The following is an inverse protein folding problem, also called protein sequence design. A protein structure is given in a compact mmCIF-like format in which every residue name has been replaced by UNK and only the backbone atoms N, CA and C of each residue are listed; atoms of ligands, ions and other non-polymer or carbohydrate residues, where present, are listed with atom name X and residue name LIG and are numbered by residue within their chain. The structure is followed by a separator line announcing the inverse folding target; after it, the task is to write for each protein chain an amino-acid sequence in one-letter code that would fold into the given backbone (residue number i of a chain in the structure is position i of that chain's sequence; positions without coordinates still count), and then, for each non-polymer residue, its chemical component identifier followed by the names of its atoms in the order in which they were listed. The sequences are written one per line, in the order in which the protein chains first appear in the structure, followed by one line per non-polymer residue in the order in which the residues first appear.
data_IF_090570147234
#
_entry.id   IF_090570147234
#
_cell.length_a   1.000
_cell.length_b   1.000
_cell.length_c   1.000
_cell.angle_alpha   90.00
_cell.angle_beta   90.00
_cell.angle_gamma   90.00
#
_symmetry.space_group_name_H-M   'P 1'
#
loop_
_entity.id
_entity.type
_entity.pdbx_description
1 polymer ?
#
# COMPACT_ATOMS: atom_id res chain seq x y z
N UNK A 1 8.32 31.11 22.87
CA UNK A 1 7.77 30.76 21.37
C UNK A 1 8.77 30.31 20.37
N UNK A 2 9.52 31.87 20.54
CA UNK A 2 10.60 32.12 19.23
C UNK A 2 11.60 30.47 18.85
N UNK A 3 11.86 29.90 19.69
CA UNK A 3 12.91 28.95 19.56
C UNK A 3 12.46 27.32 18.68
N UNK A 4 11.10 27.12 18.97
CA UNK A 4 10.82 25.90 18.51
C UNK A 4 10.05 25.94 16.34
N UNK A 5 9.65 27.55 16.20
CA UNK A 5 9.91 27.94 14.69
C UNK A 5 10.93 27.55 14.42
N UNK A 6 12.18 27.77 14.69
CA UNK A 6 13.54 28.06 14.42
C UNK A 6 13.93 26.66 13.99
N UNK A 7 13.55 25.84 14.89
CA UNK A 7 14.18 23.98 14.56
C UNK A 7 12.88 23.86 13.58
N UNK A 8 11.95 23.95 13.25
CA UNK A 8 10.90 23.61 12.25
C UNK A 8 10.95 24.06 10.74
N UNK A 9 12.15 25.11 10.54
CA UNK A 9 12.51 25.52 9.55
C UNK A 9 13.90 24.36 8.95
N UNK A 10 14.62 24.21 9.84
CA UNK A 10 15.37 23.44 9.69
C UNK A 10 15.13 22.13 8.99
N UNK A 11 14.17 21.42 9.85
CA UNK A 11 13.60 20.06 9.62
C UNK A 11 12.97 20.14 8.06
N UNK A 12 12.54 21.41 7.70
CA UNK A 12 12.12 21.13 6.20
C UNK A 12 13.37 21.22 5.61
N UNK A 13 13.96 21.88 5.32
CA UNK A 13 15.22 22.50 4.49
C UNK A 13 15.80 20.79 4.40
N UNK A 14 16.27 20.23 5.79
CA UNK A 14 16.75 18.52 6.09
C UNK A 14 15.96 17.80 5.54
N UNK A 15 14.87 17.59 5.95
CA UNK A 15 14.08 16.60 5.54
C UNK A 15 13.02 16.17 4.70
N UNK A 16 13.01 17.58 3.80
CA UNK A 16 11.89 17.72 2.26
C UNK A 16 12.29 16.64 1.32
N UNK A 17 13.15 16.50 1.14
CA UNK A 17 13.87 15.48 -0.12
C UNK A 17 13.78 14.10 0.01
N UNK A 18 14.16 13.60 1.79
CA UNK A 18 13.99 12.10 1.70
C UNK A 18 12.54 12.10 2.10
N UNK A 19 11.61 12.99 2.97
CA UNK A 19 10.17 12.71 2.60
C UNK A 19 9.56 12.84 1.34
N UNK A 20 9.50 13.29 0.47
CA UNK A 20 9.08 13.62 -1.01
C UNK A 20 9.85 12.13 -1.53
N UNK A 21 10.68 11.76 -2.07
CA UNK A 21 11.11 10.45 -2.34
C UNK A 21 10.64 9.47 -1.97
N UNK A 22 10.10 9.48 -0.24
CA UNK A 22 9.22 7.96 -0.03
C UNK A 22 7.82 8.32 -0.05
N UNK A 23 7.38 9.44 -0.35
CA UNK A 23 5.83 10.13 -0.46
C UNK A 23 5.89 9.71 -2.57
N UNK A 24 6.74 9.88 -2.97
CA UNK A 24 6.66 9.79 -4.43
C UNK A 24 6.47 8.27 -5.30
N UNK A 25 7.62 7.51 -4.00
CA UNK A 25 7.53 5.94 -4.30
C UNK A 25 5.88 5.41 -3.53
N UNK A 26 5.13 5.93 -2.98
CA UNK A 26 3.97 5.61 -2.18
C UNK A 26 2.62 5.84 -3.10
N UNK A 27 2.83 6.97 -3.72
CA UNK A 27 2.15 7.60 -3.89
C UNK A 27 1.70 7.48 -5.68
N UNK A 28 0.53 7.62 -6.54
CA UNK A 28 0.46 7.98 -7.94
C UNK A 28 0.66 8.91 -8.79
N UNK A 29 1.09 9.94 -8.18
CA UNK A 29 1.25 11.47 -8.73
C UNK A 29 2.33 12.21 -7.87
N UNK A 30 2.65 13.04 -8.54
CA UNK A 30 3.86 13.89 -8.37
C UNK A 30 3.21 14.97 -7.30
N UNK A 31 2.17 15.44 -7.45
CA UNK A 31 1.33 16.69 -6.99
C UNK A 31 0.58 15.63 -5.71
N UNK A 32 0.37 14.51 -5.63
CA UNK A 32 -0.44 14.21 -3.90
C UNK A 32 1.09 14.13 -3.25
N UNK A 33 2.34 13.83 -4.02
CA UNK A 33 3.31 13.62 -2.93
C UNK A 33 3.61 14.69 -2.64
N UNK A 34 4.00 16.02 -3.16
CA UNK A 34 4.51 17.10 -3.16
C UNK A 34 3.41 17.46 -1.66
N UNK A 35 2.46 17.69 -1.61
CA UNK A 35 0.95 17.95 -1.26
C UNK A 35 0.98 17.27 0.21
N UNK A 36 1.32 16.37 0.18
CA UNK A 36 1.31 15.04 1.40
C UNK A 36 2.33 15.49 2.40
N UNK A 37 3.61 15.58 1.90
CA UNK A 37 4.81 16.30 2.60
C UNK A 37 4.73 17.46 2.87
N UNK A 38 3.80 18.75 1.98
CA UNK A 38 3.80 20.19 2.88
C UNK A 38 2.46 20.16 3.45
N UNK A 39 1.40 19.30 3.59
CA UNK A 39 0.67 18.45 4.68
C UNK A 39 1.21 18.12 5.99
N UNK A 40 2.76 16.89 6.24
CA UNK A 40 3.10 16.93 6.74
C UNK A 40 3.90 17.55 7.80
N UNK A 41 4.42 18.55 6.85
CA UNK A 41 5.24 19.70 7.49
C UNK A 41 4.52 20.93 8.52
N UNK A 42 3.13 20.91 8.04
CA UNK A 42 1.94 21.54 8.85
C UNK A 42 1.54 20.87 10.05
N UNK A 43 1.16 20.18 9.33
CA UNK A 43 0.40 18.82 10.92
C UNK A 43 1.87 18.91 11.99
N UNK A 44 3.44 18.72 11.60
CA UNK A 44 4.38 18.59 12.21
C UNK A 44 4.42 20.31 13.43
N UNK A 45 3.95 21.48 12.85
CA UNK A 45 3.76 22.54 13.02
C UNK A 45 2.52 22.69 14.40
N UNK A 46 1.73 21.65 14.11
CA UNK A 46 0.77 21.67 15.36
C UNK A 46 0.99 21.11 16.32
N UNK A 47 1.47 20.13 16.39
CA UNK A 47 1.77 18.93 17.23
C UNK A 47 3.45 19.12 17.48
N UNK A 48 4.16 19.81 17.19
CA UNK A 48 5.64 20.27 17.60
C UNK A 48 6.11 20.28 19.60
N UNK A 49 4.83 20.79 20.06
CA UNK A 49 5.01 20.76 21.09
C UNK A 49 4.73 19.63 22.21
N UNK A 50 4.01 18.56 21.12
CA UNK A 50 3.85 17.26 21.97
C UNK A 50 5.10 16.24 21.44
N UNK A 51 6.18 17.07 20.51
CA UNK A 51 6.96 15.95 20.59
C UNK A 51 8.40 15.47 21.52
N UNK A 52 7.51 14.58 22.41
CA UNK A 52 8.54 14.02 23.37
C UNK A 52 10.07 13.42 23.19
N UNK A 53 10.27 13.62 22.21
CA UNK A 53 12.09 13.28 21.77
C UNK A 53 12.09 11.93 22.17
N UNK A 54 11.25 11.12 22.16
CA UNK A 54 11.42 9.49 22.12
C UNK A 54 12.12 9.05 21.05
N UNK A 55 11.65 9.52 19.72
CA UNK A 55 12.03 9.45 18.68
C UNK A 55 13.27 10.30 18.07
N UNK A 56 13.81 9.57 16.67
CA UNK A 56 14.37 11.16 15.89
C UNK A 56 13.42 12.03 15.72
N UNK A 57 13.51 13.30 14.96
CA UNK A 57 12.57 14.24 14.16
C UNK A 57 12.26 13.30 12.66
N UNK A 58 13.24 12.80 12.39
CA UNK A 58 13.06 12.01 11.06
C UNK A 58 12.30 11.01 11.20
N UNK A 59 12.17 10.28 12.06
CA UNK A 59 11.31 8.89 12.32
C UNK A 59 9.96 9.48 12.62
N UNK A 60 9.89 10.40 13.45
CA UNK A 60 8.84 11.43 13.92
C UNK A 60 7.52 11.58 12.53
N UNK A 61 8.13 12.40 11.75
CA UNK A 61 7.98 12.95 10.37
C UNK A 61 7.46 12.02 9.49
N UNK A 62 8.02 10.76 9.51
CA UNK A 62 7.80 9.65 8.85
C UNK A 62 6.82 9.69 9.62
N UNK A 63 6.33 8.98 10.23
CA UNK A 63 5.03 8.29 11.14
C UNK A 63 4.50 9.10 10.82
N UNK A 64 4.37 10.49 10.82
CA UNK A 64 3.22 11.42 10.05
C UNK A 64 2.41 11.38 8.91
N UNK A 65 3.83 11.76 8.33
CA UNK A 65 3.39 11.37 6.51
C UNK A 65 2.98 9.50 6.00
N UNK A 66 3.28 8.52 6.56
CA UNK A 66 2.72 7.41 6.62
C UNK A 66 1.21 7.29 7.15
N UNK A 67 0.90 7.58 8.28
CA UNK A 67 -0.08 8.14 8.75
C UNK A 67 -1.47 8.62 7.33
N UNK A 68 -0.65 10.04 6.88
CA UNK A 68 -1.70 10.96 5.47
C UNK A 68 -1.51 9.68 4.33
N UNK A 69 -0.44 9.42 4.19
CA UNK A 69 -0.44 8.19 3.18
C UNK A 69 -1.70 6.92 3.23
N UNK A 70 -1.90 6.84 4.66
CA UNK A 70 -2.68 5.37 4.93
C UNK A 70 -4.01 5.74 4.68
N UNK A 71 -4.31 7.35 5.59
CA UNK A 71 -5.96 7.65 5.47
C UNK A 71 -6.03 8.24 3.80
N UNK A 72 -5.14 8.41 3.11
CA UNK A 72 -5.39 9.07 1.75
C UNK A 72 -6.13 7.21 1.02
N UNK A 73 -5.29 6.12 1.09
CA UNK A 73 -5.65 5.19 0.63
C UNK A 73 -7.08 4.25 0.99
N UNK A 74 -6.96 4.77 2.67
CA UNK A 74 -8.35 4.40 3.50
C UNK A 74 -9.56 5.10 2.61
N UNK A 75 -9.27 6.18 2.26
CA UNK A 75 -10.79 7.24 1.61
C UNK A 75 -10.95 6.40 0.24
N UNK A 76 -9.82 6.66 -0.20
CA UNK A 76 -9.80 6.11 -2.14
C UNK A 76 -10.28 4.65 -1.98
N UNK A 77 -10.45 3.75 -0.83
CA UNK A 77 -10.95 2.08 -0.77
C UNK A 77 -12.44 2.47 -0.33
N UNK A 78 -12.73 3.32 0.81
CA UNK A 78 -13.96 3.78 1.13
C UNK A 78 -14.84 4.54 0.26
N UNK A 79 -14.62 4.95 -1.25
CA UNK A 79 -15.14 5.67 -2.09
C UNK A 79 -15.94 4.40 -2.90
N UNK A 80 -17.49 3.97 -2.29
CA UNK A 80 -17.80 2.87 -3.22
C UNK A 80 -17.33 3.15 -4.75
N UNK A 81 -16.47 2.57 -5.21
CA UNK A 81 -16.74 2.37 -6.77
C UNK A 81 -18.43 2.13 -7.36
N UNK A 82 -18.36 2.44 -8.41
CA UNK A 82 -19.98 2.62 -8.55
C UNK A 82 -19.88 0.97 -9.33
N UNK A 83 -21.32 0.33 -8.58
CA UNK A 83 -20.97 -1.05 -8.93
C UNK A 83 -20.75 -1.56 -10.71
N UNK A 84 -21.04 -0.48 -11.86
CA UNK A 84 -20.73 -0.83 -12.88
C UNK A 84 -19.28 -0.81 -13.59
N UNK A 85 -18.43 -1.88 -12.80
CA UNK A 85 -17.23 -2.40 -13.67
C UNK A 85 -18.02 -2.95 -14.73
N UNK A 86 -18.67 -1.53 -15.72
CA UNK A 86 -19.07 -1.85 -17.42
C UNK A 86 -18.02 -2.84 -18.01
N UNK A 87 -16.89 -2.69 -17.77
CA UNK A 87 -15.92 -4.05 -18.41
C UNK A 87 -15.88 -4.95 -18.39
N UNK A 88 -16.39 -5.15 -16.70
CA UNK A 88 -16.47 -7.12 -16.46
C UNK A 88 -18.23 -7.52 -16.65
N UNK A 89 -19.19 -6.36 -16.46
CA UNK A 89 -20.27 -7.17 -17.25
C UNK A 89 -20.83 -7.45 -18.61
N UNK A 90 -19.76 -7.17 -19.44
CA UNK A 90 -19.82 -8.18 -20.59
C UNK A 90 -19.28 -9.65 -20.43
N UNK A 91 -18.65 -10.19 -19.13
CA UNK A 91 -17.89 -11.63 -18.98
C UNK A 91 -19.75 -12.36 -18.24
N UNK A 92 -20.04 -11.43 -17.82
CA UNK A 92 -21.04 -12.44 -17.18
C UNK A 92 -22.67 -12.50 -17.30
N UNK A 93 -23.34 -13.70 -17.14
CA UNK A 93 -24.91 -13.21 -16.98
C UNK A 93 -25.70 -12.40 -15.97
N UNK A 94 -26.79 -11.96 -16.22
CA UNK A 94 -27.26 -11.27 -15.39
C UNK A 94 -27.17 -11.82 -14.05
N UNK A 95 -27.50 -13.06 -13.65
CA UNK A 95 -27.34 -14.52 -12.78
C UNK A 95 -26.31 -14.69 -12.01
N UNK A 96 -25.06 -14.26 -12.57
CA UNK A 96 -23.32 -14.07 -12.13
C UNK A 96 -22.94 -15.09 -12.79
N UNK A 97 -23.20 -16.05 -13.87
CA UNK A 97 -22.67 -17.04 -14.18
C UNK A 97 -21.83 -16.52 -15.31
N UNK A 98 -20.57 -17.31 -16.17
CA UNK A 98 -19.79 -16.49 -16.55
C UNK A 98 -20.73 -17.05 -18.42
N UNK A 99 -20.30 -16.03 -19.02
CA UNK A 99 -21.17 -16.39 -20.46
C UNK A 99 -20.52 -17.32 -21.38
N UNK A 100 -20.98 -18.30 -21.87
CA UNK A 100 -20.05 -19.78 -22.24
C UNK A 100 -19.28 -19.21 -23.37
N UNK A 101 -19.39 -18.01 -23.95
CA UNK A 101 -17.90 -16.85 -24.99
C UNK A 101 -17.02 -16.71 -24.48
N UNK A 102 -17.05 -16.58 -23.10
CA UNK A 102 -16.29 -15.26 -22.34
C UNK A 102 -15.44 -16.40 -21.02
N UNK A 103 -16.03 -17.31 -20.37
CA UNK A 103 -15.68 -18.08 -19.65
C UNK A 103 -14.02 -18.73 -19.59
N UNK A 104 -13.33 -18.37 -18.87
CA UNK A 104 -11.85 -18.61 -18.94
C UNK A 104 -12.02 -20.22 -19.08
N UNK A 105 -10.97 -20.61 -19.97
CA UNK A 105 -10.44 -21.86 -20.49
C UNK A 105 -10.62 -22.84 -19.26
N UNK A 106 -10.36 -23.89 -19.32
CA UNK A 106 -9.95 -25.09 -17.97
C UNK A 106 -8.11 -24.79 -17.91
N UNK A 107 -8.02 -24.26 -16.62
CA UNK A 107 -7.03 -23.77 -16.17
C UNK A 107 -5.69 -25.04 -15.95
N UNK A 108 -6.16 -26.10 -16.79
CA UNK A 108 -5.24 -27.03 -16.85
C UNK A 108 -4.46 -27.52 -18.35
N UNK A 109 -5.73 -26.79 -19.55
CA UNK A 109 -5.37 -27.18 -20.91
C UNK A 109 -4.50 -26.65 -21.50
N UNK A 110 -3.71 -25.61 -20.77
CA UNK A 110 -2.53 -25.01 -21.45
C UNK A 110 -1.15 -25.88 -21.65
N UNK A 111 -0.83 -25.93 -23.14
CA UNK A 111 0.07 -27.43 -23.34
C UNK A 111 1.78 -26.70 -22.48
N UNK A 112 1.51 -26.00 -21.76
CA UNK A 112 2.88 -25.78 -20.87
C UNK A 112 2.68 -26.71 -19.96
N UNK A 113 3.87 -27.18 -19.55
CA UNK A 113 4.05 -28.10 -18.32
C UNK A 113 3.36 -27.68 -17.15
N UNK A 114 2.60 -28.11 -16.67
CA UNK A 114 2.00 -27.71 -15.51
C UNK A 114 3.01 -27.90 -14.10
N UNK A 115 2.83 -26.05 -13.72
CA UNK A 115 4.24 -26.17 -12.57
C UNK A 115 3.88 -27.27 -11.69
N UNK A 116 2.26 -27.53 -11.33
CA UNK A 116 2.23 -28.72 -10.38
C UNK A 116 2.88 -30.09 -10.48
N UNK A 117 2.77 -30.68 -12.01
CA UNK A 117 3.69 -31.74 -12.87
C UNK A 117 5.29 -31.74 -12.41
N UNK A 118 5.82 -30.40 -12.61
CA UNK A 118 6.93 -30.36 -11.84
C UNK A 118 7.76 -30.87 -10.57
N UNK A 119 8.17 -32.14 -10.33
CA UNK A 119 8.75 -32.97 -9.36
C UNK A 119 9.27 -31.97 -8.31
N UNK A 120 10.71 -31.33 -8.51
CA UNK A 120 11.00 -30.67 -7.86
C UNK A 120 10.60 -29.21 -7.22
N UNK A 121 9.66 -28.65 -7.57
CA UNK A 121 8.87 -27.33 -7.38
C UNK A 121 8.22 -28.21 -6.26
N UNK A 122 7.30 -29.91 -6.90
CA UNK A 122 6.63 -30.07 -5.08
C UNK A 122 7.43 -30.43 -4.57
N UNK A 123 8.53 -31.10 -4.42
CA UNK A 123 9.40 -31.46 -3.59
C UNK A 123 9.75 -30.36 -2.63
N UNK A 124 10.07 -28.99 -3.12
CA UNK A 124 10.37 -27.76 -2.60
C UNK A 124 9.34 -27.12 -2.31
N UNK A 125 7.71 -27.36 -2.47
CA UNK A 125 6.82 -26.83 -2.14
C UNK A 125 6.15 -28.30 -0.89
N UNK A 126 6.22 -28.75 -1.18
CA UNK A 126 5.98 -29.87 0.24
C UNK A 126 7.16 -29.31 1.61
N UNK A 127 8.40 -29.84 1.32
CA UNK A 127 9.02 -28.98 2.17
C UNK A 127 8.61 -27.82 3.13
N UNK A 128 8.12 -26.78 1.94
CA UNK A 128 7.69 -25.79 3.18
C UNK A 128 6.46 -25.46 3.30
N UNK A 129 5.55 -26.38 2.87
CA UNK A 129 4.03 -26.53 3.39
C UNK A 129 4.22 -27.09 4.43
N UNK A 130 4.76 -28.39 4.92
CA UNK A 130 4.79 -29.16 6.19
C UNK A 130 5.69 -28.45 7.60
N UNK A 131 7.21 -27.33 7.16
CA UNK A 131 7.57 -26.60 7.62
C UNK A 131 6.28 -25.63 8.33
N UNK A 132 5.77 -25.04 7.87
CA UNK A 132 4.89 -23.84 8.21
C UNK A 132 3.74 -24.38 9.24
N UNK A 133 3.22 -25.69 9.37
CA UNK A 133 2.70 -26.02 10.64
C UNK A 133 3.33 -26.44 11.79
N UNK A 134 3.76 -25.95 12.29
CA UNK A 134 3.48 -25.74 13.42
C UNK A 134 2.36 -24.88 14.59
N UNK A 135 1.59 -24.54 15.08
CA UNK A 135 0.81 -23.76 16.20
C UNK A 135 -0.16 -22.91 15.73
N UNK A 136 -1.43 -23.32 14.98
CA UNK A 136 -2.48 -22.54 15.02
C UNK A 136 -3.84 -23.27 14.95
N UNK A 137 -3.68 -24.56 16.07
CA UNK A 137 -5.08 -24.71 16.10
C UNK A 137 -4.70 -25.43 17.74
N UNK A 138 -5.37 -24.09 18.48
CA UNK A 138 -5.83 -24.35 19.68
C UNK A 138 -7.30 -23.03 20.13
#
# INVERSE_FOLDING_TARGET
MVTQNKNLTQWVETYTGELYSWAFHKLPNVELAQDLVQDTFLAATEKIESFKGKSSPKTWLFSILNHKIIDYYRKKVNQTVPHENKSLARFFEPEGSWKENRRPGRWYDNDEENLLDNHDFRAILKKYLFTFTPTLIQ
#
